data_IF_114359680155
#
_entry.id   IF_114359680155
#
_cell.length_a   1.000
_cell.length_b   1.000
_cell.length_c   1.000
_cell.angle_alpha   90.00
_cell.angle_beta   90.00
_cell.angle_gamma   90.00
#
_symmetry.space_group_name_H-M   'P 1'
#
loop_
_entity.id
_entity.type
_entity.pdbx_description
1 polymer ?
#
# COMPACT_ATOMS: atom_id res chain seq x y z
N UNK A 1 1.36 18.10 5.83
CA UNK A 1 1.86 16.59 6.20
C UNK A 1 1.49 15.94 5.23
N UNK A 2 2.34 14.84 4.62
CA UNK A 2 1.51 13.86 3.05
C UNK A 2 0.38 13.30 4.14
N UNK A 3 -0.41 12.83 3.48
CA UNK A 3 -1.75 11.23 3.49
C UNK A 3 -1.04 9.75 3.02
N UNK A 4 -0.96 9.38 4.06
CA UNK A 4 -0.39 8.44 4.00
C UNK A 4 -1.67 6.91 4.11
N UNK A 5 -1.92 6.40 2.95
CA UNK A 5 -3.01 5.15 3.06
C UNK A 5 -2.34 3.97 3.58
N UNK A 6 -3.26 3.08 3.99
CA UNK A 6 -3.24 2.20 4.31
C UNK A 6 -3.31 1.29 2.93
N UNK A 7 -2.63 -0.56 2.91
CA UNK A 7 -3.17 -0.84 1.79
C UNK A 7 -4.59 -1.25 1.57
N UNK A 8 -5.23 -1.33 2.52
CA UNK A 8 -6.35 -1.37 2.55
C UNK A 8 -7.03 -0.35 1.82
N UNK A 9 -6.93 0.96 2.42
CA UNK A 9 -7.39 1.94 1.85
C UNK A 9 -7.17 2.01 0.40
N UNK A 10 -5.83 2.15 -0.33
CA UNK A 10 -5.09 1.68 -1.36
C UNK A 10 -6.26 0.93 -2.89
N UNK A 11 -6.35 -0.46 -1.82
CA UNK A 11 -7.40 -1.65 -2.42
C UNK A 11 -8.87 -0.93 -2.77
N UNK A 12 -9.26 -0.14 -1.64
CA UNK A 12 -10.76 0.49 -1.80
C UNK A 12 -10.86 1.46 -3.25
N UNK A 13 -9.63 2.06 -3.08
CA UNK A 13 -9.11 3.56 -4.25
C UNK A 13 -9.35 2.66 -5.47
N UNK A 14 -8.58 2.32 -5.56
CA UNK A 14 -8.22 1.47 -6.99
C UNK A 14 -9.02 0.32 -7.50
N UNK A 15 -10.11 0.18 -6.53
CA UNK A 15 -11.01 -1.43 -6.44
C UNK A 15 -10.84 -2.60 -6.77
N UNK A 16 -9.40 -2.97 -6.25
CA UNK A 16 -8.36 -3.80 -6.56
C UNK A 16 -8.59 -4.63 -5.12
N UNK A 17 -8.04 -6.39 -5.16
CA UNK A 17 -7.65 -6.72 -4.40
C UNK A 17 -6.59 -6.49 -2.83
N UNK A 18 -7.04 -6.78 -1.62
CA UNK A 18 -5.23 -6.16 -1.07
C UNK A 18 -4.09 -7.19 -1.64
N UNK A 19 -4.41 -8.44 -2.54
CA UNK A 19 -2.73 -8.83 -2.86
C UNK A 19 -2.36 -8.76 -3.91
N UNK A 20 -3.67 -7.73 -4.52
CA UNK A 20 -2.81 -6.94 -6.24
C UNK A 20 -2.17 -5.82 -5.46
N UNK A 21 -2.55 -4.87 -4.27
CA UNK A 21 -1.53 -3.74 -3.60
C UNK A 21 -0.40 -4.28 -3.49
N UNK A 22 -0.49 -5.82 -2.92
CA UNK A 22 0.84 -6.10 -2.07
C UNK A 22 2.05 -6.65 -3.07
N UNK A 23 1.29 -7.16 -4.14
CA UNK A 23 2.14 -7.33 -5.55
C UNK A 23 2.72 -6.38 -6.03
N UNK A 24 2.02 -5.33 -6.31
CA UNK A 24 2.60 -4.05 -6.63
C UNK A 24 3.71 -2.97 -6.08
N UNK A 25 3.20 -3.49 -4.24
CA UNK A 25 4.42 -3.23 -3.58
C UNK A 25 5.86 -3.92 -3.74
N UNK A 26 5.94 -5.55 -4.00
CA UNK A 26 6.88 -6.30 -3.94
C UNK A 26 7.65 -6.33 -5.40
N UNK A 27 6.72 -6.10 -6.41
CA UNK A 27 6.76 -5.61 -7.95
C UNK A 27 7.88 -4.27 -7.73
N UNK A 28 8.22 -3.22 -6.55
CA UNK A 28 8.14 -1.77 -6.81
C UNK A 28 7.48 -0.99 -7.58
N UNK A 29 6.49 -1.14 -7.76
CA UNK A 29 5.37 -0.16 -9.42
C UNK A 29 4.54 0.52 -7.81
N UNK A 30 4.59 0.70 -7.01
CA UNK A 30 4.06 1.63 -5.97
C UNK A 30 5.19 2.23 -5.18
N UNK A 31 5.10 3.02 -4.93
CA UNK A 31 6.50 3.25 -4.11
C UNK A 31 5.39 3.75 -1.94
N UNK A 32 5.98 2.81 -0.91
CA UNK A 32 5.35 2.68 0.22
C UNK A 32 6.90 3.06 1.28
N UNK A 33 6.29 3.17 2.32
CA UNK A 33 7.28 3.10 3.37
C UNK A 33 6.63 1.92 4.33
N UNK A 34 7.66 1.27 5.41
CA UNK A 34 7.54 0.41 6.05
C UNK A 34 7.03 1.23 7.49
N UNK A 35 6.32 1.35 8.07
CA UNK A 35 5.96 0.79 9.53
C UNK A 35 7.61 0.32 10.67
N UNK A 36 7.56 0.64 11.89
CA UNK A 36 8.34 -0.13 12.73
C UNK A 36 7.21 -1.58 13.43
N UNK A 37 6.13 -1.28 13.03
CA UNK A 37 5.45 -2.56 12.85
C UNK A 37 5.24 -3.55 11.90
N UNK A 38 6.10 -2.98 10.96
CA UNK A 38 5.65 -3.92 9.47
C UNK A 38 5.06 -3.70 8.35
N UNK A 39 3.90 -3.12 8.94
CA UNK A 39 2.84 -2.25 7.97
C UNK A 39 3.36 -1.40 6.90
N UNK A 40 2.57 -1.65 5.30
CA UNK A 40 2.66 -0.75 4.69
C UNK A 40 1.85 0.23 4.43
N UNK A 41 2.41 1.48 4.22
CA UNK A 41 2.04 3.27 4.07
C UNK A 41 2.69 3.73 2.69
N UNK A 42 1.43 3.97 2.10
CA UNK A 42 1.95 4.44 0.30
C UNK A 42 1.13 6.10 0.14
#
# INVERSE_FOLDING_TARGET
MEKLYTTGEVAKLFRVSYVAVKKWAYAGKIKFIKTPGGKYRY
#
